data_IF_542004380961
#
_entry.id   IF_542004380961
#
_cell.length_a   1.000
_cell.length_b   1.000
_cell.length_c   1.000
_cell.angle_alpha   90.00
_cell.angle_beta   90.00
_cell.angle_gamma   90.00
#
_symmetry.space_group_name_H-M   'P 1'
#
loop_
_entity.id
_entity.type
_entity.pdbx_description
1 polymer ?
#
# COMPACT_ATOMS: atom_id res chain seq x y z
N UNK A 1 -29.47 2.48 14.13
CA UNK A 1 -28.02 1.52 14.10
C UNK A 1 -27.29 2.40 14.08
N UNK A 2 -25.96 2.05 14.49
CA UNK A 2 -24.79 2.88 14.17
C UNK A 2 -23.98 2.69 13.05
N UNK A 3 -23.18 3.86 12.52
CA UNK A 3 -22.51 3.44 11.21
C UNK A 3 -21.44 4.04 11.80
N UNK A 4 -20.05 3.88 11.27
CA UNK A 4 -19.03 4.29 11.22
C UNK A 4 -18.46 4.91 9.18
N UNK A 5 -18.02 5.87 9.20
CA UNK A 5 -17.33 6.42 8.15
C UNK A 5 -16.00 6.49 8.07
N UNK A 6 -14.96 5.75 6.78
CA UNK A 6 -13.86 6.36 7.16
C UNK A 6 -13.37 5.80 5.71
N UNK A 7 -12.18 7.33 5.29
CA UNK A 7 -11.34 7.34 4.31
C UNK A 7 -9.94 6.36 4.62
N UNK A 8 -10.33 5.41 3.66
CA UNK A 8 -9.00 4.85 4.09
C UNK A 8 -7.41 5.27 3.05
N UNK A 9 -6.32 5.73 3.10
CA UNK A 9 -4.83 6.13 2.34
C UNK A 9 -4.81 5.38 1.54
N UNK A 10 -4.16 5.70 0.74
CA UNK A 10 -2.95 4.63 -0.57
C UNK A 10 -1.52 4.96 0.36
N UNK A 11 -0.63 4.40 0.15
CA UNK A 11 0.38 4.29 0.10
C UNK A 11 1.56 4.03 -1.08
N UNK A 12 2.80 5.01 -1.04
CA UNK A 12 4.11 4.57 -1.81
C UNK A 12 4.93 4.14 -0.81
N UNK A 13 6.38 3.10 -1.62
CA UNK A 13 7.53 3.21 -1.12
C UNK A 13 8.36 3.97 -2.06
N UNK A 14 8.82 5.00 -0.94
CA UNK A 14 10.09 5.70 -1.14
C UNK A 14 11.39 5.51 -1.60
N UNK A 15 11.08 4.63 -0.45
CA UNK A 15 12.38 3.32 -0.27
C UNK A 15 11.87 2.01 -0.37
N UNK A 16 12.36 0.88 -1.14
CA UNK A 16 12.50 -0.64 -1.09
C UNK A 16 13.61 -1.02 -1.33
N UNK A 17 13.99 -2.00 -0.20
CA UNK A 17 15.40 -2.56 -0.59
C UNK A 17 14.98 -4.35 0.33
N UNK A 18 15.35 -5.10 -0.73
CA UNK A 18 15.86 -6.29 -0.35
C UNK A 18 17.06 -7.22 0.30
N UNK A 19 16.69 -7.85 1.18
CA UNK A 19 17.88 -7.81 2.17
C UNK A 19 18.73 -8.77 2.41
N UNK A 20 18.06 -10.22 1.92
CA UNK A 20 17.82 -11.35 1.98
C UNK A 20 16.74 -12.25 2.48
N UNK A 21 16.66 -13.06 1.49
CA UNK A 21 15.62 -14.09 1.57
C UNK A 21 15.47 -15.10 2.87
N UNK A 22 14.00 -15.13 3.57
CA UNK A 22 14.56 -15.58 5.18
C UNK A 22 14.09 -17.09 4.77
N UNK A 23 14.04 -18.03 5.74
CA UNK A 23 14.16 -19.29 5.70
C UNK A 23 12.49 -19.72 5.44
N UNK A 24 11.28 -18.91 6.48
CA UNK A 24 9.85 -18.95 6.21
C UNK A 24 9.75 -18.70 4.51
N UNK A 25 10.42 -18.79 3.41
CA UNK A 25 10.25 -17.90 2.19
C UNK A 25 9.79 -16.28 1.87
N UNK A 26 9.69 -15.94 3.19
CA UNK A 26 9.88 -14.71 3.14
C UNK A 26 10.93 -13.68 2.81
N UNK A 27 10.97 -12.39 2.53
CA UNK A 27 12.26 -11.60 1.61
C UNK A 27 12.01 -10.65 2.86
N UNK A 28 13.32 -10.63 3.98
CA UNK A 28 13.90 -9.46 5.12
C UNK A 28 14.12 -8.09 4.09
N UNK A 29 13.16 -7.02 4.42
CA UNK A 29 12.93 -5.66 3.48
C UNK A 29 13.93 -4.17 5.05
N UNK A 30 14.13 -3.62 3.89
CA UNK A 30 14.23 -2.58 4.61
C UNK A 30 13.48 -1.28 3.38
N UNK A 31 12.20 -0.91 4.28
CA UNK A 31 11.35 0.22 3.30
C UNK A 31 11.21 1.65 3.78
N UNK A 32 10.46 2.56 3.36
CA UNK A 32 10.02 3.39 3.59
C UNK A 32 8.95 3.95 2.94
N UNK A 33 8.00 3.88 3.82
CA UNK A 33 6.84 4.06 3.84
C UNK A 33 5.69 5.51 3.72
N UNK A 34 4.91 5.93 2.80
CA UNK A 34 4.76 7.02 3.02
C UNK A 34 2.76 7.03 2.70
N UNK A 35 2.32 7.33 3.17
CA UNK A 35 0.92 7.80 3.12
C UNK A 35 0.71 8.49 2.23
N UNK A 36 -0.32 8.32 1.16
CA UNK A 36 -0.59 9.58 0.37
C UNK A 36 -1.89 9.93 0.03
N UNK A 37 -2.67 11.09 -0.62
CA UNK A 37 -4.19 11.84 -0.68
C UNK A 37 -4.51 11.23 -1.38
N UNK A 38 -4.44 9.78 -1.81
CA UNK A 38 -5.52 8.88 -2.39
C UNK A 38 -6.28 8.08 -1.71
N UNK A 39 -7.29 7.61 -1.68
CA UNK A 39 -8.26 7.45 -0.95
C UNK A 39 -9.45 6.04 -1.20
N UNK A 40 -9.34 4.79 -0.56
CA UNK A 40 -10.76 3.94 -0.55
C UNK A 40 -11.47 4.84 0.51
N UNK A 41 -13.13 4.76 0.19
CA UNK A 41 -14.25 4.57 1.50
C UNK A 41 -14.48 3.24 2.03
N UNK A 42 -15.02 3.64 3.06
CA UNK A 42 -15.82 2.91 3.69
C UNK A 42 -16.86 2.81 4.71
N UNK A 43 -18.36 2.24 4.56
CA UNK A 43 -19.12 2.93 5.24
C UNK A 43 -19.39 1.26 6.15
N UNK A 44 -18.82 1.31 7.18
CA UNK A 44 -19.60 -0.09 8.40
C UNK A 44 -20.44 0.15 9.61
N UNK A 45 -21.47 -0.41 9.20
CA UNK A 45 -22.81 -0.34 10.39
C UNK A 45 -22.58 -1.25 11.00
N UNK A 46 -23.68 -1.62 12.20
CA UNK A 46 -24.36 -2.66 12.74
C UNK A 46 -25.26 -3.35 11.76
N UNK A 47 -25.55 -4.91 11.31
CA UNK A 47 -26.28 -5.47 10.68
C UNK A 47 -27.42 -6.18 11.91
N UNK A 48 -28.37 -6.53 10.31
CA UNK A 48 -29.50 -7.28 11.81
C UNK A 48 -29.05 -8.90 11.95
N UNK A 49 -28.86 -9.73 10.86
CA UNK A 49 -28.55 -11.08 10.98
C UNK A 49 -26.99 -11.84 10.37
N UNK A 50 -26.51 -11.34 9.55
CA UNK A 50 -24.69 -11.31 8.70
C UNK A 50 -24.46 -10.30 8.49
N UNK A 51 -22.51 -10.52 8.27
CA UNK A 51 -22.02 -9.44 7.61
C UNK A 51 -21.85 -9.99 6.24
N UNK A 52 -22.29 -8.67 5.67
CA UNK A 52 -22.27 -8.27 4.18
C UNK A 52 -21.21 -7.37 3.77
N UNK A 53 -20.28 -7.39 2.45
CA UNK A 53 -19.75 -6.07 1.93
C UNK A 53 -20.04 -6.44 0.71
N UNK A 54 -20.13 -5.07 0.40
CA UNK A 54 -20.44 -4.34 -1.16
C UNK A 54 -19.66 -3.54 -1.89
N UNK A 55 -18.74 -4.05 -3.15
CA UNK A 55 -17.75 -2.99 -3.51
C UNK A 55 -19.08 -3.05 -5.02
N UNK A 56 -19.63 -1.70 -5.34
CA UNK A 56 -20.07 -1.89 -6.43
C UNK A 56 -19.33 -1.59 -7.67
N UNK A 57 -18.08 -1.22 -7.82
CA UNK A 57 -17.55 -1.38 -9.06
C UNK A 57 -16.25 -2.51 -9.14
N UNK A 58 -16.38 -3.29 -8.13
CA UNK A 58 -15.40 -4.51 -8.12
C UNK A 58 -16.22 -5.14 -6.95
N UNK A 59 -17.38 -5.98 -7.97
CA UNK A 59 -17.65 -7.00 -7.06
C UNK A 59 -17.26 -8.72 -7.38
N UNK A 60 -15.83 -8.65 -7.83
CA UNK A 60 -15.12 -9.92 -7.71
C UNK A 60 -14.11 -10.02 -6.27
N UNK A 61 -14.35 -8.29 -5.43
CA UNK A 61 -13.34 -8.17 -4.61
C UNK A 61 -14.79 -8.68 -3.13
N UNK A 62 -16.19 -8.61 -3.07
CA UNK A 62 -16.82 -9.21 -2.32
C UNK A 62 -16.25 -10.42 -1.73
N UNK A 63 -15.64 -11.51 -2.03
CA UNK A 63 -15.32 -12.81 -2.11
C UNK A 63 -14.53 -13.03 -0.51
N UNK A 64 -14.55 -14.43 -0.46
CA UNK A 64 -14.19 -13.88 0.96
C UNK A 64 -12.81 -13.96 1.55
N UNK A 65 -12.12 -13.86 0.62
CA UNK A 65 -10.72 -13.82 0.59
C UNK A 65 -10.08 -12.59 0.94
N UNK A 66 -10.77 -11.54 0.70
CA UNK A 66 -10.87 -10.01 0.69
C UNK A 66 -10.32 -9.94 1.98
N UNK A 67 -9.42 -8.88 2.49
CA UNK A 67 -8.62 -8.56 3.83
C UNK A 67 -9.67 -7.76 4.72
N UNK A 68 -11.07 -7.11 4.15
CA UNK A 68 -12.01 -6.61 4.86
C UNK A 68 -12.84 -8.07 5.86
N UNK A 69 -12.95 -9.03 4.86
CA UNK A 69 -13.23 -9.88 5.34
C UNK A 69 -12.51 -10.92 6.32
N UNK A 70 -11.33 -11.05 6.21
CA UNK A 70 -10.33 -11.32 6.84
C UNK A 70 -9.97 -10.95 7.94
N UNK A 71 -10.29 -9.64 8.20
CA UNK A 71 -10.15 -8.39 9.50
C UNK A 71 -11.06 -8.68 10.04
N UNK A 72 -12.64 -8.61 9.85
CA UNK A 72 -13.63 -9.50 10.63
C UNK A 72 -13.54 -10.71 11.42
N UNK A 73 -13.14 -11.95 10.57
CA UNK A 73 -12.95 -13.05 11.10
C UNK A 73 -11.95 -13.23 12.38
N UNK A 74 -10.59 -12.16 11.77
CA UNK A 74 -10.29 -12.09 12.97
C UNK A 74 -10.18 -11.87 14.20
N UNK A 75 -11.24 -10.72 14.48
CA UNK A 75 -11.89 -10.01 15.25
C UNK A 75 -12.52 -11.18 16.09
N UNK A 76 -13.46 -11.69 14.90
CA UNK A 76 -14.33 -12.64 15.91
C UNK A 76 -13.67 -13.88 16.40
N UNK A 77 -12.76 -14.32 16.27
CA UNK A 77 -11.62 -15.60 16.56
C UNK A 77 -11.28 -15.04 17.77
N UNK A 78 -10.72 -13.71 17.73
CA UNK A 78 -9.78 -13.05 18.96
C UNK A 78 -10.64 -13.08 20.03
N UNK A 79 -12.35 -12.80 20.24
CA UNK A 79 -12.95 -11.91 20.73
C UNK A 79 -14.13 -13.25 21.38
N UNK A 80 -13.95 -14.50 20.23
CA UNK A 80 -14.77 -15.60 20.83
C UNK A 80 -16.67 -14.91 20.09
N UNK A 81 -16.66 -14.40 19.29
CA UNK A 81 -17.72 -13.26 19.23
C UNK A 81 -18.25 -12.93 18.12
N UNK A 82 -19.41 -12.78 17.26
CA UNK A 82 -19.86 -12.60 15.92
C UNK A 82 -20.36 -11.07 15.91
N UNK A 83 -19.94 -10.40 14.79
CA UNK A 83 -20.46 -9.30 14.41
C UNK A 83 -20.27 -9.11 13.27
N UNK A 84 -21.99 -8.76 13.24
CA UNK A 84 -23.15 -8.84 12.13
C UNK A 84 -23.06 -7.33 11.57
N UNK A 85 -21.96 -7.19 10.28
CA UNK A 85 -21.69 -5.52 9.91
C UNK A 85 -21.96 -5.86 8.34
N UNK A 86 -22.64 -4.81 8.15
CA UNK A 86 -22.78 -4.03 6.43
C UNK A 86 -21.90 -3.18 5.64
N UNK A 87 -21.21 -3.65 5.23
CA UNK A 87 -20.01 -2.72 4.72
C UNK A 87 -20.16 -2.26 3.24
N UNK A 88 -19.71 -1.50 3.32
CA UNK A 88 -20.11 -0.39 1.60
C UNK A 88 -18.51 0.00 1.81
N UNK A 89 -18.04 -0.54 0.34
CA UNK A 89 -16.41 -0.22 0.19
C UNK A 89 -16.83 0.45 -1.03
N UNK A 90 -16.55 1.92 -1.50
CA UNK A 90 -15.97 2.41 -2.51
C UNK A 90 -14.73 2.79 -2.73
N UNK A 91 -14.09 1.48 -3.80
CA UNK A 91 -12.62 2.01 -4.50
C UNK A 91 -12.09 3.44 -5.03
N UNK A 92 -11.28 4.55 -5.04
CA UNK A 92 -10.97 4.65 -5.67
C UNK A 92 -9.43 4.57 -5.47
N UNK A 93 -8.49 3.51 -4.76
CA UNK A 93 -7.14 3.38 -5.07
C UNK A 93 -7.18 2.18 -5.61
N UNK A 94 -6.65 2.00 -7.03
CA UNK A 94 -6.19 0.97 -8.09
C UNK A 94 -5.89 -0.33 -7.33
N UNK A 95 -6.52 -1.28 -7.71
CA UNK A 95 -6.89 -2.44 -7.18
C UNK A 95 -5.40 -3.22 -7.62
N UNK A 96 -4.54 -3.84 -7.09
CA UNK A 96 -3.49 -4.60 -7.34
C UNK A 96 -2.43 -3.93 -7.91
N UNK A 97 -2.41 -2.94 -7.12
CA UNK A 97 -1.76 -2.01 -7.95
C UNK A 97 -0.29 -0.94 -7.39
N UNK A 98 0.58 -2.47 -6.13
CA UNK A 98 1.35 -2.04 -5.11
C UNK A 98 1.10 -0.42 -4.50
N UNK A 99 -0.12 0.08 -3.88
CA UNK A 99 -0.29 1.33 -3.53
C UNK A 99 -1.24 0.53 -1.96
N UNK A 100 -1.38 -0.17 -1.62
CA UNK A 100 -1.32 -0.99 -0.13
C UNK A 100 -3.40 -0.58 -0.24
N UNK A 101 -4.24 -0.43 -0.98
CA UNK A 101 -5.39 -0.24 -0.83
C UNK A 101 -6.40 -1.15 -0.20
N UNK A 102 -6.27 -2.79 -0.50
CA UNK A 102 -7.05 -3.73 0.48
C UNK A 102 -6.11 -3.88 1.96
N UNK A 103 -5.14 -3.40 2.05
CA UNK A 103 -4.12 -3.51 3.55
C UNK A 103 -5.04 -2.47 4.21
N UNK A 104 -5.03 -0.80 3.52
CA UNK A 104 -5.52 0.57 4.41
C UNK A 104 -7.21 -0.26 4.66
N UNK A 105 -8.04 -0.96 3.88
CA UNK A 105 -9.39 -0.98 4.04
C UNK A 105 -9.63 -2.12 4.95
N UNK A 106 -8.32 -3.25 5.17
CA UNK A 106 -8.44 -4.26 6.16
C UNK A 106 -8.02 -3.06 7.58
N UNK A 107 -7.03 -2.61 7.76
CA UNK A 107 -6.33 -1.59 8.92
C UNK A 107 -8.20 -0.90 9.62
N UNK A 108 -8.77 -0.03 8.67
CA UNK A 108 -9.46 0.38 8.78
C UNK A 108 -10.95 -0.32 9.64
N UNK A 109 -11.02 -1.71 8.71
CA UNK A 109 -11.90 -2.38 9.56
C UNK A 109 -11.83 -3.07 10.66
N UNK A 110 -10.59 -3.19 11.10
CA UNK A 110 -10.20 -3.68 12.41
C UNK A 110 -10.24 -2.64 13.75
N UNK A 111 -10.44 -1.25 13.06
CA UNK A 111 -10.85 -0.30 13.88
C UNK A 111 -12.14 0.06 14.05
N UNK A 112 -12.55 0.36 13.10
CA UNK A 112 -14.35 0.65 12.85
C UNK A 112 -14.69 0.04 13.52
N UNK A 113 -15.05 -1.56 13.28
CA UNK A 113 -15.77 -2.73 14.03
C UNK A 113 -15.53 -3.07 15.53
N UNK A 114 -13.81 -2.57 15.78
CA UNK A 114 -13.68 -2.17 17.67
C UNK A 114 -14.38 -1.23 18.23
N UNK A 115 -14.40 0.10 17.46
CA UNK A 115 -15.36 1.21 17.82
C UNK A 115 -16.71 0.97 17.90
N UNK A 116 -17.50 0.48 16.50
CA UNK A 116 -18.84 0.18 16.54
C UNK A 116 -19.40 -1.02 17.72
N UNK A 117 -18.52 -1.75 18.01
CA UNK A 117 -19.28 -3.12 18.98
C UNK A 117 -18.17 -2.32 20.63
N UNK A 118 -17.27 -1.36 20.28
CA UNK A 118 -17.07 -1.51 21.64
C UNK A 118 -16.27 -2.49 22.26
N UNK A 119 -15.10 -3.19 21.36
CA UNK A 119 -14.41 -4.29 21.73
C UNK A 119 -13.24 -3.72 22.58
N UNK A 120 -13.51 -4.54 23.59
CA UNK A 120 -12.28 -3.95 24.61
C UNK A 120 -10.64 -4.73 24.19
N UNK A 121 -10.63 -4.54 22.90
CA UNK A 121 -9.23 -4.54 22.50
C UNK A 121 -8.15 -3.92 22.63
N UNK A 122 -7.05 -3.94 23.08
CA UNK A 122 -6.08 -2.63 23.02
C UNK A 122 -5.52 -1.96 21.46
N UNK A 123 -5.02 -1.02 21.49
CA UNK A 123 -4.02 -1.57 20.42
C UNK A 123 -2.79 -1.96 19.59
N UNK A 124 -2.32 -2.71 20.48
CA UNK A 124 -1.26 -3.68 20.43
C UNK A 124 -2.05 -4.78 19.75
N UNK A 125 -3.49 -4.68 20.90
CA UNK A 125 -4.21 -6.61 19.69
C UNK A 125 -4.38 -6.04 18.63
N UNK A 126 -4.94 -4.68 18.06
CA UNK A 126 -4.64 -4.88 16.49
C UNK A 126 -3.95 -4.57 15.61
N UNK A 127 -2.66 -3.90 16.13
CA UNK A 127 -1.34 -4.56 15.62
C UNK A 127 -1.25 -6.37 15.48
N UNK A 128 -1.33 -6.64 16.55
CA UNK A 128 -1.49 -8.28 16.00
C UNK A 128 -2.26 -8.49 14.70
N UNK A 129 -3.12 -8.33 15.09
CA UNK A 129 -4.28 -8.45 13.91
C UNK A 129 -4.04 -8.33 12.44
N UNK A 130 -3.11 -7.23 12.75
CA UNK A 130 -2.96 -5.94 11.25
C UNK A 130 -1.46 -7.03 11.00
N UNK A 131 -0.25 -7.27 11.60
CA UNK A 131 0.20 -8.16 11.25
C UNK A 131 -0.03 -9.52 10.77
N UNK A 132 -0.96 -9.99 11.29
CA UNK A 132 -1.21 -11.77 10.63
C UNK A 132 -2.43 -11.60 9.71
N UNK A 133 -2.87 -9.99 8.85
CA UNK A 133 -3.48 -10.16 7.90
C UNK A 133 -2.38 -9.43 7.07
N UNK A 134 -1.47 -9.08 7.40
CA UNK A 134 -0.30 -8.76 5.41
C UNK A 134 0.41 -7.80 6.59
N UNK A 135 1.89 -7.68 5.93
CA UNK A 135 2.82 -6.72 6.13
C UNK A 135 2.55 -5.23 5.90
N UNK A 136 1.93 -4.96 5.42
CA UNK A 136 1.28 -3.73 5.18
C UNK A 136 0.42 -3.03 5.99
N UNK A 137 -0.36 -3.97 6.67
CA UNK A 137 -1.86 -3.66 7.24
C UNK A 137 -1.37 -2.62 8.38
N UNK A 138 -0.21 -3.16 8.88
CA UNK A 138 0.61 -2.42 10.30
C UNK A 138 0.60 -1.17 10.36
N UNK A 139 1.22 -0.85 8.88
CA UNK A 139 1.63 0.80 8.70
C UNK A 139 0.09 1.23 8.34
N UNK A 140 -0.63 1.04 8.15
CA UNK A 140 -2.26 2.06 8.05
C UNK A 140 -2.79 2.10 9.40
N UNK A 141 -2.41 1.47 10.37
CA UNK A 141 -2.86 1.68 11.99
C UNK A 141 -2.18 2.65 12.46
N UNK A 142 -0.72 3.34 12.25
CA UNK A 142 -0.19 4.14 12.72
C UNK A 142 -0.49 5.34 11.61
N UNK A 143 -0.06 5.24 10.02
CA UNK A 143 0.04 6.30 9.03
C UNK A 143 0.81 7.03 9.11
N UNK A 144 0.96 8.67 7.99
CA UNK A 144 2.19 9.03 8.31
C UNK A 144 3.18 8.61 7.06
N UNK A 145 4.32 8.48 7.62
CA UNK A 145 5.54 7.92 7.42
C UNK A 145 6.70 7.28 8.07
N UNK A 146 6.69 5.99 7.39
CA UNK A 146 7.43 5.17 8.54
C UNK A 146 8.80 4.01 8.01
N UNK A 147 9.90 3.85 8.42
CA UNK A 147 10.42 2.63 7.91
C UNK A 147 9.96 1.71 8.32
N UNK A 148 10.13 0.75 7.71
CA UNK A 148 9.53 -0.98 7.99
C UNK A 148 10.59 -1.60 7.57
N UNK A 149 11.04 -2.27 8.98
CA UNK A 149 11.90 -3.64 9.08
C UNK A 149 11.39 -4.95 9.09
N UNK A 150 11.97 -6.39 8.98
CA UNK A 150 11.35 -7.35 8.89
C UNK A 150 10.64 -7.92 7.45
N UNK A 151 9.46 -7.81 7.37
CA UNK A 151 9.15 -8.07 5.74
C UNK A 151 7.93 -7.54 5.24
N UNK A 152 8.00 -5.82 6.41
CA UNK A 152 7.50 -4.25 6.17
C UNK A 152 6.74 -4.09 7.42
N UNK A 153 6.85 -5.33 8.78
CA UNK A 153 5.42 -5.42 9.83
C UNK A 153 6.62 -4.38 10.92
N UNK A 154 7.76 -4.71 10.91
CA UNK A 154 8.39 -3.54 12.35
C UNK A 154 8.94 -2.23 11.79
N UNK A 155 7.52 -1.38 12.35
CA UNK A 155 7.76 -0.08 12.09
C UNK A 155 8.00 0.77 12.61
N UNK A 156 8.79 1.89 12.36
CA UNK A 156 9.43 3.02 12.97
C UNK A 156 9.02 4.39 12.66
N UNK A 157 8.02 5.15 12.95
CA UNK A 157 7.53 6.37 12.52
C UNK A 157 8.78 7.45 12.10
N UNK A 158 8.99 8.43 11.55
CA UNK A 158 9.32 9.32 10.81
C UNK A 158 8.70 10.52 10.56
N UNK A 159 9.15 11.38 10.10
CA UNK A 159 8.73 13.02 9.84
C UNK A 159 9.79 13.08 8.65
N UNK A 160 8.80 13.27 7.31
CA UNK A 160 9.62 13.65 6.28
C UNK A 160 8.73 14.72 6.37
N UNK A 161 9.98 16.05 5.73
CA UNK A 161 9.53 17.44 4.74
C UNK A 161 9.08 16.61 3.39
N UNK A 162 8.18 16.91 3.28
CA UNK A 162 7.80 16.58 1.02
C UNK A 162 6.81 17.54 1.08
N UNK A 163 7.45 18.56 0.53
CA UNK A 163 7.19 20.32 -0.36
C UNK A 163 7.53 19.38 -1.69
N UNK A 164 6.66 18.28 -1.92
CA UNK A 164 6.79 18.08 -3.54
C UNK A 164 5.51 17.41 -3.58
N UNK A 165 4.82 18.05 -4.73
CA UNK A 165 3.72 17.65 -5.66
C UNK A 165 4.11 15.79 -6.09
N UNK A 166 3.08 14.99 -5.99
CA UNK A 166 2.62 13.60 -6.55
C UNK A 166 1.86 13.43 -7.26
N UNK A 167 2.58 12.67 -8.67
CA UNK A 167 1.55 12.13 -9.81
C UNK A 167 1.53 10.81 -9.89
N UNK A 168 0.83 10.20 -9.84
CA UNK A 168 0.67 8.77 -9.61
C UNK A 168 0.18 8.12 -11.42
N UNK A 169 0.80 6.95 -11.68
CA UNK A 169 0.56 6.54 -13.11
C UNK A 169 0.53 5.15 -12.98
N UNK A 170 -0.73 4.86 -13.44
CA UNK A 170 -1.16 2.97 -13.10
C UNK A 170 -1.09 2.70 -14.72
N UNK A 171 -0.56 1.99 -15.07
CA UNK A 171 -0.85 1.30 -16.58
C UNK A 171 -2.06 0.23 -16.93
N UNK A 172 -2.70 0.13 -15.76
CA UNK A 172 -3.90 -0.24 -16.05
C UNK A 172 -4.35 -2.17 -15.74
N UNK A 173 -3.30 -2.71 -15.41
CA UNK A 173 -3.28 -3.93 -15.05
C UNK A 173 -2.10 -4.80 -14.08
N UNK A 174 -2.79 -5.97 -13.37
CA UNK A 174 -2.39 -6.25 -12.57
C UNK A 174 -1.21 -6.99 -12.42
N UNK A 175 0.16 -6.53 -11.11
CA UNK A 175 1.29 -7.20 -11.56
C UNK A 175 1.31 -8.12 -10.00
N UNK A 176 1.73 -9.45 -10.21
CA UNK A 176 1.64 -10.41 -9.35
C UNK A 176 3.29 -10.34 -8.17
N UNK A 177 2.97 -9.50 -7.11
CA UNK A 177 4.05 -9.80 -6.10
C UNK A 177 4.61 -10.73 -5.87
N UNK A 178 4.01 -12.23 -5.57
CA UNK A 178 4.88 -13.00 -5.69
C UNK A 178 5.56 -13.46 -6.96
N UNK A 179 5.46 -13.39 -7.53
CA UNK A 179 5.73 -13.44 -9.35
C UNK A 179 7.53 -12.56 -9.73
N UNK A 180 7.10 -11.64 -8.93
CA UNK A 180 8.05 -10.07 -8.54
C UNK A 180 9.03 -10.38 -7.71
N UNK A 181 8.79 -11.01 -6.35
CA UNK A 181 9.77 -11.72 -5.82
C UNK A 181 10.40 -13.36 -5.77
N UNK A 182 9.74 -13.86 -6.00
CA UNK A 182 10.16 -15.13 -6.45
C UNK A 182 11.35 -14.71 -7.74
N UNK A 183 11.13 -14.29 -9.09
CA UNK A 183 12.06 -13.60 -9.83
C UNK A 183 13.47 -12.90 -8.74
N UNK A 184 13.06 -12.23 -8.40
CA UNK A 184 14.10 -11.55 -7.78
C UNK A 184 14.86 -12.19 -6.46
N UNK A 185 14.38 -13.15 -5.91
CA UNK A 185 15.09 -14.18 -5.19
C UNK A 185 16.26 -14.80 -6.04
N UNK A 186 15.94 -15.48 -7.90
CA UNK A 186 16.86 -15.61 -8.67
C UNK A 186 18.26 -15.10 -8.59
N UNK A 187 17.66 -13.39 -8.76
CA UNK A 187 19.40 -12.61 -9.01
C UNK A 187 19.68 -12.36 -7.61
N UNK A 188 19.27 -12.86 -6.99
CA UNK A 188 19.38 -11.93 -5.51
C UNK A 188 21.29 -13.03 -4.80
N UNK A 189 22.44 -11.79 -4.97
CA UNK A 189 23.62 -12.39 -4.69
C UNK A 189 23.85 -12.11 -3.30
N UNK A 190 24.15 -12.41 -2.58
CA UNK A 190 24.59 -12.31 -0.75
C UNK A 190 23.53 -11.78 0.15
N UNK A 191 24.23 -11.25 1.26
CA UNK A 191 23.44 -10.68 2.33
C UNK A 191 24.05 -8.90 2.21
N UNK A 192 22.92 -8.20 2.24
CA UNK A 192 23.21 -7.09 2.25
C UNK A 192 22.80 -6.49 3.49
N UNK A 193 23.72 -6.73 4.60
CA UNK A 193 23.07 -6.59 6.00
C UNK A 193 23.21 -5.16 6.55
N UNK A 194 23.77 -4.08 5.71
CA UNK A 194 23.67 -2.98 6.45
C UNK A 194 22.73 -2.15 6.15
N UNK A 195 22.42 -1.42 6.82
CA UNK A 195 21.01 -0.38 6.92
C UNK A 195 21.67 0.63 6.08
N UNK A 196 20.89 0.84 4.71
CA UNK A 196 21.30 2.17 4.20
C UNK A 196 20.57 2.87 4.47
N UNK A 197 19.21 3.03 4.50
CA UNK A 197 17.78 4.03 4.85
C UNK A 197 18.15 4.74 5.74
N UNK A 198 18.94 4.25 7.34
CA UNK A 198 19.08 5.12 8.53
C UNK A 198 19.67 5.99 8.52
N UNK A 199 21.21 5.38 7.51
CA UNK A 199 21.99 6.69 6.94
C UNK A 199 21.49 8.06 6.66
N UNK A 200 21.34 7.32 5.66
CA UNK A 200 20.33 8.77 4.42
C UNK A 200 19.25 9.89 5.25
N UNK A 201 18.53 8.93 6.21
CA UNK A 201 17.45 10.09 6.74
C UNK A 201 18.18 10.41 8.00
N UNK A 202 19.37 9.90 8.79
CA UNK A 202 20.21 10.78 9.71
C UNK A 202 21.28 11.89 9.52
N UNK A 203 21.55 11.84 7.58
CA UNK A 203 22.35 12.57 7.17
C UNK A 203 21.27 14.29 6.56
N UNK A 204 20.27 13.81 6.34
CA UNK A 204 19.20 14.40 6.34
C UNK A 204 19.16 14.68 4.54
N UNK A 205 19.22 13.55 4.27
CA UNK A 205 19.06 13.02 2.04
C UNK A 205 17.71 13.47 1.97
N UNK A 206 17.55 14.60 0.79
CA UNK A 206 16.40 14.79 0.58
C UNK A 206 15.46 13.95 -0.12
N UNK A 207 13.99 14.15 -0.22
CA UNK A 207 13.28 12.33 -0.22
C UNK A 207 13.57 12.02 -1.96
N UNK A 208 13.76 13.27 -2.78
CA UNK A 208 13.89 12.74 -4.09
C UNK A 208 15.24 12.16 -4.36
N UNK A 209 16.32 11.82 -3.30
CA UNK A 209 17.50 11.28 -3.49
C UNK A 209 17.43 9.79 -2.41
N UNK A 210 16.31 10.00 -1.78
CA UNK A 210 16.03 8.55 -1.01
C UNK A 210 15.31 7.40 -2.07
N UNK A 211 14.80 7.97 -2.99
CA UNK A 211 14.12 6.90 -3.90
C UNK A 211 14.89 5.92 -4.44
N UNK A 212 14.49 4.71 -4.09
CA UNK A 212 15.01 3.33 -4.51
C UNK A 212 13.74 1.86 -4.40
N UNK A 213 14.53 1.48 -5.78
CA UNK A 213 13.35 0.30 -4.89
C UNK A 213 13.96 -1.28 -5.96
N UNK A 214 14.66 -2.45 -5.23
CA UNK A 214 15.01 -3.33 -5.51
C UNK A 214 14.18 -4.44 -6.78
N UNK A 215 13.08 -4.16 -6.73
CA UNK A 215 11.76 -5.09 -7.28
C UNK A 215 11.72 -4.45 -8.77
N UNK A 216 11.94 -2.93 -8.73
CA UNK A 216 11.60 -2.32 -10.07
C UNK A 216 12.42 -2.78 -11.43
N UNK A 217 14.02 -3.02 -11.22
CA UNK A 217 13.99 -3.47 -12.74
C UNK A 217 13.41 -5.16 -12.75
N UNK A 218 12.90 -5.88 -11.87
CA UNK A 218 12.47 -7.20 -12.17
C UNK A 218 11.02 -7.28 -12.38
N UNK A 219 10.31 -5.96 -12.09
CA UNK A 219 9.23 -5.77 -12.95
C UNK A 219 8.87 -5.29 -13.87
N UNK A 220 9.86 -4.66 -14.41
CA UNK A 220 10.33 -3.82 -15.48
C UNK A 220 10.51 -5.31 -16.64
N UNK A 221 11.40 -6.28 -16.50
CA UNK A 221 11.75 -7.17 -17.12
C UNK A 221 10.36 -7.49 -17.26
N UNK A 222 9.88 -8.44 -16.42
CA UNK A 222 8.27 -9.13 -16.43
C UNK A 222 7.51 -8.58 -17.14
N UNK A 223 7.50 -6.91 -17.10
CA UNK A 223 6.24 -5.98 -17.08
C UNK A 223 6.67 -5.21 -18.36
N UNK A 224 7.11 -5.16 -19.02
CA UNK A 224 7.83 -3.74 -19.90
C UNK A 224 6.89 -2.54 -20.32
N UNK A 225 5.80 -2.38 -19.82
CA UNK A 225 4.81 -1.31 -19.77
C UNK A 225 5.21 -0.89 -18.56
N UNK A 226 5.33 -0.69 -17.81
CA UNK A 226 6.46 -0.64 -16.38
C UNK A 226 7.30 0.85 -16.91
N UNK A 227 8.46 0.02 -17.35
CA UNK A 227 9.42 0.68 -17.77
C UNK A 227 8.86 1.64 -18.93
N UNK A 228 7.99 1.26 -19.97
CA UNK A 228 7.27 2.99 -20.78
C UNK A 228 6.94 3.72 -20.07
N UNK A 229 6.02 3.29 -19.18
CA UNK A 229 5.06 4.63 -17.81
C UNK A 229 6.49 5.14 -17.11
N UNK A 230 7.12 4.65 -17.02
CA UNK A 230 8.27 4.95 -16.14
C UNK A 230 9.39 6.20 -16.95
N UNK A 231 9.81 5.58 -18.22
CA UNK A 231 9.91 6.22 -19.20
C UNK A 231 9.56 7.66 -19.64
N UNK A 232 8.39 7.51 -19.85
CA UNK A 232 7.35 8.63 -20.56
C UNK A 232 6.89 9.72 -19.07
N UNK A 233 6.79 9.50 -17.61
CA UNK A 233 6.72 9.75 -16.39
C UNK A 233 8.50 10.69 -16.00
N UNK A 234 9.30 10.49 -16.57
CA UNK A 234 11.04 11.03 -16.77
C UNK A 234 10.81 12.22 -17.44
N UNK A 235 10.19 11.73 -19.29
CA UNK A 235 10.55 12.88 -20.12
C UNK A 235 9.36 13.98 -19.65
N UNK A 236 7.95 13.44 -19.15
CA UNK A 236 6.86 14.44 -19.37
C UNK A 236 6.95 15.19 -18.02
N UNK A 237 6.83 14.33 -16.66
CA UNK A 237 6.69 14.62 -15.61
C UNK A 237 7.84 15.41 -14.58
N UNK A 238 8.41 14.42 -14.39
CA UNK A 238 10.13 15.11 -13.43
C UNK A 238 10.90 13.63 -13.59
N UNK A 239 12.34 14.26 -12.87
CA UNK A 239 13.40 13.29 -13.32
C UNK A 239 13.36 12.29 -11.52
N UNK A 240 12.90 12.76 -10.59
CA UNK A 240 12.31 11.99 -9.10
C UNK A 240 11.26 10.96 -9.54
N UNK A 241 11.37 9.76 -10.24
CA UNK A 241 10.27 9.03 -10.56
C UNK A 241 10.51 7.32 -10.17
N UNK A 242 9.70 6.71 -9.77
CA UNK A 242 10.11 5.51 -9.16
C UNK A 242 8.79 4.56 -9.12
N UNK A 243 8.72 3.39 -9.17
CA UNK A 243 7.78 2.12 -9.18
C UNK A 243 7.57 2.03 -7.23
N UNK A 244 6.03 1.86 -7.16
CA UNK A 244 5.66 1.86 -5.57
C UNK A 244 5.23 0.01 -5.26
N UNK A 245 6.23 -0.47 -4.74
CA UNK A 245 6.03 -1.58 -3.95
C UNK A 245 6.87 -2.43 -5.21
N UNK A 246 6.17 -3.46 -5.55
CA UNK A 246 6.13 -4.42 -6.55
C UNK A 246 5.23 -4.18 -7.80
N UNK A 247 4.86 -3.10 -8.17
CA UNK A 247 4.04 -2.40 -9.12
C UNK A 247 2.81 -2.89 -9.15
N UNK A 248 2.10 -2.33 -10.31
CA UNK A 248 2.51 -1.40 -11.03
C UNK A 248 2.63 -0.02 -11.51
N UNK A 249 2.20 0.54 -10.05
CA UNK A 249 2.08 2.28 -10.46
C UNK A 249 3.37 2.68 -10.41
N UNK A 250 3.47 3.57 -10.85
CA UNK A 250 4.82 4.75 -10.81
C UNK A 250 4.41 6.00 -10.13
N UNK A 251 5.32 6.60 -9.52
CA UNK A 251 4.96 8.03 -9.04
C UNK A 251 6.40 8.65 -9.48
N UNK A 252 5.78 10.42 -9.31
CA UNK A 252 7.06 10.73 -9.85
C UNK A 252 6.47 12.28 -8.71
N UNK A 253 7.69 12.60 -8.58
CA UNK A 253 7.72 13.56 -7.09
C UNK A 253 8.61 14.69 -7.93
N UNK A 254 7.83 16.29 -7.81
CA UNK A 254 8.41 17.32 -8.35
C UNK A 254 7.53 18.28 -7.75
N UNK A 255 7.99 19.53 -8.56
CA UNK A 255 7.27 21.07 -8.68
C UNK A 255 6.27 21.26 -9.62
N UNK A 256 5.07 20.33 -9.12
CA UNK A 256 4.09 19.93 -10.66
C UNK A 256 3.34 21.15 -10.84
N UNK A 257 3.54 21.94 -12.05
CA UNK A 257 2.66 23.06 -12.77
C UNK A 257 1.46 22.45 -13.29
N UNK A 258 0.34 22.81 -12.84
CA UNK A 258 -0.84 22.26 -13.49
C UNK A 258 -1.27 22.24 -14.66
N UNK A 259 -0.44 22.83 -15.36
CA UNK A 259 -0.34 22.90 -16.99
C UNK A 259 0.42 21.58 -17.31
N UNK A 260 1.23 21.14 -16.90
CA UNK A 260 2.07 19.80 -17.10
C UNK A 260 0.89 18.65 -16.54
N UNK A 261 0.48 18.82 -15.98
CA UNK A 261 -0.15 17.56 -15.33
C UNK A 261 -1.61 17.54 -16.39
N UNK A 262 -2.48 18.74 -16.96
CA UNK A 262 -3.38 18.43 -18.05
C UNK A 262 -3.07 18.41 -19.21
N UNK A 263 -1.50 18.48 -19.50
CA UNK A 263 -0.60 17.92 -20.74
C UNK A 263 -0.65 16.11 -20.85
N UNK A 264 -0.05 15.85 -19.38
CA UNK A 264 0.07 14.60 -19.26
C UNK A 264 -1.21 13.88 -19.72
N UNK A 265 -2.31 14.17 -19.40
CA UNK A 265 -3.57 13.97 -19.35
C UNK A 265 -4.16 14.06 -20.54
N UNK A 266 -3.75 14.42 -21.32
CA UNK A 266 -3.78 14.80 -22.78
C UNK A 266 -3.20 13.69 -23.48
N UNK A 267 -2.11 13.20 -22.87
CA UNK A 267 -1.50 12.42 -24.03
C UNK A 267 -1.37 10.76 -23.86
N UNK A 268 -2.43 10.52 -22.63
CA UNK A 268 -2.21 9.37 -21.97
C UNK A 268 -4.15 8.93 -22.71
N UNK A 269 -4.26 7.20 -23.39
CA UNK A 269 -5.38 7.19 -23.50
C UNK A 269 -6.30 7.14 -22.65
N UNK A 270 -7.48 7.85 -23.07
CA UNK A 270 -9.19 7.80 -22.11
C UNK A 270 -9.30 6.77 -20.74
N UNK A 271 -8.64 5.80 -21.15
CA UNK A 271 -8.93 4.67 -20.06
C UNK A 271 -7.54 4.29 -19.36
N UNK A 272 -6.85 5.06 -19.08
CA UNK A 272 -5.28 5.17 -18.37
C UNK A 272 -5.40 5.96 -17.23
N UNK A 273 -6.54 7.20 -17.36
CA UNK A 273 -6.76 8.13 -16.45
C UNK A 273 -7.11 8.15 -15.58
N UNK A 274 -6.37 7.81 -13.78
CA UNK A 274 -7.30 8.41 -12.81
C UNK A 274 -6.50 9.59 -11.95
#
# INVERSE_FOLDING_TARGET
MKSIRVRTPAKINLFLRVLRRREDGYHELETLFQAIDLWDELIISEAVSSAHLEVPDHPDLEAPDNLVWRAIRWLEKRTEAHYAVQIQLAKGIPVAAGLGGGSSDAAATLIAVRQLFGIPLTDEDLLDGACALGADVSFFLSGGSAVGEGIGERLTPVQLSLDYGLVLLNPGFPVSTAAVYREFSRTLTGDKRHSRLWKLLREGCPVDRLLHNDLQPIAEKLYPEVARVRAFMREVVCDAVLMSGSGPTVFGLGDLEARRIEEVRGQLPAHKTC
#
